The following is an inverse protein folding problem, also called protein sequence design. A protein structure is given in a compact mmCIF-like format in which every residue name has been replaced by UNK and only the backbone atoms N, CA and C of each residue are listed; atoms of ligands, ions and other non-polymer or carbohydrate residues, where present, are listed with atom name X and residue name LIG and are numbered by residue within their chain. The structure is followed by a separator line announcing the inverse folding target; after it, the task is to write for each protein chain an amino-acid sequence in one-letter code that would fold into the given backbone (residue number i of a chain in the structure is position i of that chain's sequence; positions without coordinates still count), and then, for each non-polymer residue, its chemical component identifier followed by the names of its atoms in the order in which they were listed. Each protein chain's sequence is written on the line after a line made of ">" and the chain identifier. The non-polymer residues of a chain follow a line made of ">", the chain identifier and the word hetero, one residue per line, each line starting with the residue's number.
data_IF_061461478364
#
_entry.id   IF_061461478364
#
_cell.length_a   1.000
_cell.length_b   1.000
_cell.length_c   1.000
_cell.angle_alpha   90.00
_cell.angle_beta   90.00
_cell.angle_gamma   90.00
#
_symmetry.space_group_name_H-M   'P 1'
#
loop_
_entity.id
_entity.type
_entity.pdbx_description
1 polymer ?
#
# COMPACT_ATOMS: atom_id res chain seq x y z
N UNK A 1 24.24 -11.30 2.18
CA UNK A 1 24.21 -10.74 0.74
C UNK A 1 23.46 -10.02 0.78
N UNK A 2 22.92 -8.43 0.64
CA UNK A 2 22.75 -7.32 0.71
C UNK A 2 21.70 -6.96 0.11
N UNK A 3 20.50 -7.04 0.46
CA UNK A 3 18.78 -6.37 0.08
C UNK A 3 19.33 -4.73 -0.53
N UNK A 4 19.91 -4.85 -1.89
CA UNK A 4 19.79 -3.71 -2.26
C UNK A 4 18.77 -2.75 -2.46
N UNK A 5 18.33 -1.69 -1.02
CA UNK A 5 17.54 -0.34 -1.12
C UNK A 5 17.89 0.27 -2.71
N UNK A 6 17.80 -0.30 -3.41
CA UNK A 6 17.51 0.79 -4.87
C UNK A 6 17.14 2.09 -4.52
N UNK A 7 17.58 3.07 -3.95
CA UNK A 7 16.92 4.30 -3.78
C UNK A 7 16.72 4.77 -5.36
N UNK A 8 14.99 4.51 -5.16
CA UNK A 8 14.35 4.93 -6.25
C UNK A 8 14.54 6.40 -6.35
N UNK A 9 15.81 7.10 -7.05
CA UNK A 9 15.83 8.10 -7.59
C UNK A 9 14.40 8.08 -9.31
N UNK A 10 13.87 8.60 -7.90
CA UNK A 10 12.40 9.11 -8.80
C UNK A 10 12.83 10.76 -9.42
N UNK A 11 13.65 10.25 -10.54
CA UNK A 11 13.75 11.17 -11.86
C UNK A 11 13.19 12.27 -11.57
N UNK A 12 14.58 13.02 -10.88
CA UNK A 12 13.68 14.70 -11.40
C UNK A 12 13.18 14.95 -12.82
N UNK A 13 12.15 14.91 -12.64
CA UNK A 13 11.20 14.97 -13.91
C UNK A 13 9.99 14.02 -14.15
N UNK A 14 10.25 13.26 -13.30
CA UNK A 14 8.41 12.09 -13.38
C UNK A 14 7.35 12.99 -12.80
N UNK A 15 6.23 13.71 -13.51
CA UNK A 15 4.86 14.17 -13.60
C UNK A 15 3.79 13.26 -13.75
N UNK A 16 3.21 12.72 -12.46
CA UNK A 16 2.27 11.69 -13.19
C UNK A 16 2.11 10.97 -11.69
N UNK A 17 1.46 10.22 -11.84
CA UNK A 17 0.61 9.20 -10.26
C UNK A 17 2.02 8.01 -9.97
N UNK A 18 2.38 8.03 -8.77
CA UNK A 18 3.72 7.36 -8.68
C UNK A 18 2.75 6.60 -7.19
N UNK A 19 2.83 5.40 -7.81
CA UNK A 19 2.04 3.70 -6.54
C UNK A 19 2.83 3.96 -5.29
N UNK A 20 2.67 4.34 -4.13
CA UNK A 20 3.75 4.03 -3.04
C UNK A 20 2.69 3.61 -2.24
N UNK A 21 4.12 3.16 -1.50
CA UNK A 21 3.94 1.75 -0.07
C UNK A 21 3.84 3.08 1.31
N UNK A 22 3.51 4.15 1.59
CA UNK A 22 3.08 5.46 2.31
C UNK A 22 4.71 5.77 2.76
N UNK A 23 5.91 5.41 2.24
CA UNK A 23 7.21 5.36 3.11
C UNK A 23 7.49 7.49 3.18
N UNK A 24 7.81 8.01 4.47
CA UNK A 24 7.52 9.50 3.72
C UNK A 24 8.70 9.91 3.09
N UNK A 25 9.87 9.12 2.76
CA UNK A 25 10.48 9.68 1.76
C UNK A 25 10.28 9.85 0.21
N UNK A 26 9.00 9.70 0.26
CA UNK A 26 8.49 9.84 -1.13
C UNK A 26 7.83 11.62 -1.45
N UNK A 27 7.68 12.12 0.08
CA UNK A 27 7.01 13.49 0.18
C UNK A 27 7.94 14.64 -0.42
N UNK A 28 9.37 14.10 -1.04
CA UNK A 28 10.33 15.12 -1.95
C UNK A 28 10.06 14.92 -3.13
N UNK A 29 9.39 14.28 -3.88
CA UNK A 29 8.83 14.16 -5.32
C UNK A 29 7.91 14.89 -6.13
N UNK A 30 8.52 15.09 -7.39
CA UNK A 30 7.10 16.32 -7.71
C UNK A 30 5.54 15.45 -8.29
N UNK A 31 5.73 14.12 -7.94
CA UNK A 31 4.70 13.42 -8.52
C UNK A 31 3.44 13.08 -7.51
N UNK A 32 2.52 12.61 -8.48
CA UNK A 32 1.16 12.72 -7.50
C UNK A 32 1.24 11.24 -6.74
N UNK A 33 1.26 11.26 -5.63
CA UNK A 33 1.59 10.38 -4.81
C UNK A 33 -0.04 9.50 -4.63
N UNK A 34 0.31 8.17 -4.55
CA UNK A 34 -1.51 7.19 -4.77
C UNK A 34 -0.53 6.28 -4.00
N UNK A 35 -1.59 5.79 -3.33
CA UNK A 35 -1.63 4.65 -2.04
C UNK A 35 -1.72 3.20 -2.88
N UNK A 36 -0.54 2.68 -2.57
CA UNK A 36 -0.88 1.06 -3.17
C UNK A 36 -2.13 0.08 -2.48
N UNK A 37 -2.89 -0.49 -3.09
CA UNK A 37 -3.80 -1.28 -2.61
C UNK A 37 -2.91 -3.08 -1.98
N UNK A 38 -1.99 -3.35 -2.27
CA UNK A 38 -1.69 -4.29 -1.78
C UNK A 38 -1.03 -3.68 -0.62
N UNK A 39 -0.68 -2.57 -0.20
CA UNK A 39 0.29 -2.54 0.92
C UNK A 39 -1.17 -2.43 1.55
N UNK A 40 -2.20 -1.72 1.33
CA UNK A 40 -3.14 -1.70 2.16
C UNK A 40 -3.83 -2.71 2.52
N UNK A 41 -3.52 -3.90 2.02
CA UNK A 41 -4.16 -4.97 1.83
C UNK A 41 -3.10 -5.92 3.31
N UNK A 42 -2.11 -5.60 3.08
CA UNK A 42 -1.24 -6.60 4.20
C UNK A 42 -1.97 -5.40 5.80
N UNK A 43 -1.72 -4.60 5.63
CA UNK A 43 -2.13 -3.57 6.91
C UNK A 43 -4.12 -3.75 7.25
N UNK A 44 -4.59 -3.81 6.42
CA UNK A 44 -5.96 -4.95 6.72
C UNK A 44 -6.29 -6.47 7.22
N UNK A 45 -4.87 -6.93 6.59
CA UNK A 45 -5.09 -8.46 7.18
C UNK A 45 -4.36 -7.88 8.79
N UNK A 46 -3.33 -7.63 8.98
CA UNK A 46 -2.73 -7.54 10.47
C UNK A 46 -3.67 -6.72 11.70
N UNK A 47 -4.61 -5.74 11.02
CA UNK A 47 -5.99 -5.60 11.88
C UNK A 47 -6.93 -7.08 11.73
N UNK A 48 -7.59 -7.69 10.69
CA UNK A 48 -8.16 -8.97 10.84
C UNK A 48 -7.60 -9.76 11.78
N UNK A 49 -6.34 -10.09 11.56
CA UNK A 49 -5.46 -11.02 12.76
C UNK A 49 -6.06 -10.13 14.40
N UNK A 50 -5.77 -9.16 14.44
CA UNK A 50 -5.96 -8.54 15.65
C UNK A 50 -6.85 -8.20 16.41
N UNK A 51 -8.09 -8.77 15.34
CA UNK A 51 -9.54 -8.48 16.16
C UNK A 51 -10.11 -10.10 16.44
N UNK A 52 -10.87 -9.59 17.75
CA UNK A 52 -11.47 -10.95 18.21
C UNK A 52 -11.85 -12.38 17.26
N UNK A 53 -11.52 -12.95 17.72
CA UNK A 53 -11.93 -14.15 16.86
C UNK A 53 -13.36 -14.68 16.54
N UNK A 54 -13.65 -15.02 15.14
CA UNK A 54 -15.15 -15.36 14.85
C UNK A 54 -15.83 -14.09 14.46
N UNK A 55 -15.47 -12.80 15.12
CA UNK A 55 -16.02 -11.88 14.36
C UNK A 55 -15.71 -10.80 12.92
N UNK A 56 -16.67 -10.65 12.20
CA UNK A 56 -16.47 -9.63 10.94
C UNK A 56 -16.59 -8.25 11.46
N UNK A 57 -15.82 -7.86 11.27
CA UNK A 57 -15.39 -6.18 11.11
C UNK A 57 -15.17 -5.44 9.81
N UNK A 58 -14.49 -4.06 10.32
CA UNK A 58 -14.05 -3.30 9.03
C UNK A 58 -13.09 -3.80 8.35
N UNK A 59 -12.05 -4.33 8.82
CA UNK A 59 -10.70 -5.32 8.17
C UNK A 59 -11.31 -6.14 7.63
N UNK A 60 -12.25 -7.40 7.41
CA UNK A 60 -12.91 -8.32 6.58
C UNK A 60 -13.53 -7.21 5.77
N UNK A 61 -14.79 -6.52 5.91
CA UNK A 61 -15.40 -5.57 4.67
C UNK A 61 -14.17 -4.87 3.78
N UNK A 62 -12.89 -4.46 4.17
CA UNK A 62 -12.01 -3.44 3.63
C UNK A 62 -11.18 -4.59 2.45
N UNK A 63 -11.10 -5.70 3.40
CA UNK A 63 -10.11 -6.60 2.29
C UNK A 63 -10.92 -7.43 1.31
N UNK A 64 -12.41 -7.61 1.49
CA UNK A 64 -13.18 -7.60 0.16
C UNK A 64 -13.69 -6.89 -0.67
N UNK A 65 -13.41 -5.99 -0.06
CA UNK A 65 -13.95 -4.74 -1.46
C UNK A 65 -12.10 -4.64 -2.35
N UNK A 66 -10.57 -4.37 -1.37
CA UNK A 66 -9.70 -5.14 -2.17
C UNK A 66 -9.47 -6.51 -3.42
N UNK A 67 -10.01 -7.19 -2.73
CA UNK A 67 -10.18 -8.52 -3.53
C UNK A 67 -11.24 -7.95 -4.93
N UNK A 68 -12.21 -7.29 -4.59
CA UNK A 68 -12.68 -7.20 -5.89
C UNK A 68 -12.03 -6.31 -6.77
N UNK A 69 -11.63 -5.49 -6.83
CA UNK A 69 -10.25 -4.69 -7.08
C UNK A 69 -9.48 -5.76 -8.34
N UNK A 70 -8.76 -6.57 -7.57
CA UNK A 70 -7.95 -7.24 -8.02
C UNK A 70 -8.58 -8.98 -8.90
N UNK A 71 -9.86 -8.74 -9.14
CA UNK A 71 -10.64 -10.03 -9.76
C UNK A 71 -10.61 -10.02 -11.46
N UNK A 72 -10.17 -8.84 -12.16
CA UNK A 72 -10.26 -8.33 -13.10
C UNK A 72 -9.11 -9.47 -14.00
#
# INVERSE_FOLDING_TARGET
>A
MGLFIHQVQINDGFSGYLQVDGYAGYAKTDAELVGCWAHARRKFTEAEIAQPKGKTGKANWALNHIQKIYRI
#
